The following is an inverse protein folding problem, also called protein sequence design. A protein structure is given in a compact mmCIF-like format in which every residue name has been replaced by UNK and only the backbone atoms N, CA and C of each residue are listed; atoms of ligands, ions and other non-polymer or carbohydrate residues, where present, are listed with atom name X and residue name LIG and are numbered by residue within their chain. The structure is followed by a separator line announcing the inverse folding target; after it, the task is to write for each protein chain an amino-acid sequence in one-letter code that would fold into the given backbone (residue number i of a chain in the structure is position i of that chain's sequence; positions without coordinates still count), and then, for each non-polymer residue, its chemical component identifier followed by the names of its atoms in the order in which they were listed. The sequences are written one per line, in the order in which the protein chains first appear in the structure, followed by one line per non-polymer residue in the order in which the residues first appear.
data_IF_988650121647
#
_entry.id   IF_988650121647
#
_cell.length_a   1.000
_cell.length_b   1.000
_cell.length_c   1.000
_cell.angle_alpha   90.00
_cell.angle_beta   90.00
_cell.angle_gamma   90.00
#
_symmetry.space_group_name_H-M   'P 1'
#
loop_
_entity.id
_entity.type
_entity.pdbx_description
1 polymer ?
#
# COMPACT_ATOMS: atom_id res chain seq x y z
N UNK A 1 0.84 -14.05 -8.28
CA UNK A 1 1.07 -13.35 -7.82
C UNK A 1 2.32 -13.14 -6.69
N UNK A 2 2.58 -13.99 -6.14
CA UNK A 2 4.33 -13.87 -5.95
C UNK A 2 5.21 -13.64 -7.16
N UNK A 3 5.47 -13.77 -8.24
CA UNK A 3 5.90 -13.74 -9.31
C UNK A 3 6.69 -12.04 -9.60
N UNK A 4 4.93 -11.51 -9.57
CA UNK A 4 4.61 -10.20 -9.54
C UNK A 4 5.25 -9.22 -8.80
N UNK A 5 4.91 -9.56 -7.23
CA UNK A 5 5.53 -9.02 -6.09
C UNK A 5 7.01 -9.09 -6.54
N UNK A 6 8.03 -10.06 -6.93
CA UNK A 6 9.26 -10.18 -6.49
C UNK A 6 9.43 -9.16 -7.94
N UNK A 7 9.03 -9.56 -8.91
CA UNK A 7 9.37 -8.17 -9.95
C UNK A 7 9.23 -6.56 -9.41
N UNK A 8 7.97 -6.35 -8.93
CA UNK A 8 8.08 -4.70 -8.43
C UNK A 8 9.22 -4.44 -7.24
N UNK A 9 9.65 -5.71 -6.47
CA UNK A 9 10.77 -5.61 -5.39
C UNK A 9 11.89 -5.23 -6.55
N UNK A 10 11.91 -6.23 -7.51
CA UNK A 10 13.63 -5.76 -8.54
C UNK A 10 13.37 -4.41 -8.83
N UNK A 11 12.20 -3.88 -9.59
CA UNK A 11 12.03 -2.78 -10.12
C UNK A 11 12.67 -1.79 -9.27
N UNK A 12 11.84 -1.97 -7.93
CA UNK A 12 11.81 -0.53 -6.96
C UNK A 12 13.50 -0.92 -6.53
N UNK A 13 14.36 -1.75 -6.48
CA UNK A 13 15.72 -1.84 -6.05
C UNK A 13 16.45 -1.84 -6.91
N UNK A 14 16.08 -1.93 -8.24
CA UNK A 14 16.80 -1.17 -9.40
C UNK A 14 16.77 0.24 -9.45
N UNK A 15 16.24 0.81 -8.90
CA UNK A 15 15.94 2.56 -8.64
C UNK A 15 16.12 2.88 -7.97
N UNK A 16 16.31 2.43 -6.94
CA UNK A 16 17.16 2.88 -5.24
C UNK A 16 15.76 3.54 -4.61
N UNK A 17 14.48 3.23 -5.37
CA UNK A 17 13.58 3.88 -4.74
C UNK A 17 12.78 3.13 -3.11
N UNK A 18 12.48 3.85 -1.96
CA UNK A 18 12.31 2.91 -0.99
C UNK A 18 11.29 2.42 -0.50
N UNK A 19 10.72 1.30 -0.27
CA UNK A 19 9.57 1.25 -0.05
C UNK A 19 8.85 1.61 0.97
N UNK A 20 7.50 2.24 0.26
CA UNK A 20 6.54 3.71 1.68
C UNK A 20 5.37 2.39 1.71
N UNK A 21 4.99 2.49 2.97
CA UNK A 21 3.51 1.63 3.09
C UNK A 21 2.70 2.57 2.98
N UNK A 22 1.54 2.33 2.19
CA UNK A 22 0.50 3.19 1.68
C UNK A 22 -0.87 3.77 2.00
N UNK A 23 -1.17 2.92 3.38
CA UNK A 23 -1.88 3.08 4.52
C UNK A 23 -1.21 4.03 6.44
N UNK A 24 0.16 4.01 5.79
CA UNK A 24 0.79 3.85 7.30
C UNK A 24 2.07 4.45 6.66
N UNK A 25 2.74 5.29 7.97
CA UNK A 25 3.79 6.27 7.95
C UNK A 25 4.70 5.79 8.59
N UNK A 26 6.31 5.59 8.48
CA UNK A 26 7.46 5.03 9.34
C UNK A 26 7.74 6.63 10.31
N UNK A 27 7.32 5.83 11.53
CA UNK A 27 7.81 6.95 12.81
C UNK A 27 8.94 7.29 12.71
N UNK A 28 9.80 6.33 12.15
CA UNK A 28 11.55 6.88 12.29
C UNK A 28 11.89 6.15 13.74
N UNK A 29 11.16 5.53 14.84
CA UNK A 29 11.29 4.94 15.72
C UNK A 29 11.68 3.25 15.41
N UNK A 30 12.37 2.54 15.90
CA UNK A 30 12.78 1.24 15.97
C UNK A 30 12.70 0.54 17.27
N UNK A 31 12.50 -0.31 16.81
CA UNK A 31 12.13 -0.99 18.69
C UNK A 31 12.72 -2.24 18.42
N UNK A 32 13.48 -2.90 19.29
CA UNK A 32 14.49 -3.87 19.33
C UNK A 32 13.46 -4.97 20.51
N UNK A 33 13.20 -5.86 19.34
CA UNK A 33 12.32 -7.18 19.86
C UNK A 33 13.43 -8.56 19.99
N UNK A 34 13.01 -9.64 20.28
CA UNK A 34 13.55 -10.65 20.34
C UNK A 34 14.20 -11.41 19.09
N UNK A 35 13.69 -10.98 18.17
CA UNK A 35 13.88 -11.75 16.82
C UNK A 35 14.54 -10.41 15.94
N UNK A 36 14.98 -9.28 16.38
CA UNK A 36 15.79 -8.26 15.85
C UNK A 36 14.88 -7.09 15.60
N UNK A 37 15.61 -6.09 15.45
CA UNK A 37 15.04 -4.61 15.24
C UNK A 37 13.57 -4.21 14.33
N UNK A 38 12.74 -3.81 15.03
CA UNK A 38 11.75 -3.36 14.02
C UNK A 38 10.89 -1.94 14.18
N UNK A 39 10.89 -1.57 12.69
CA UNK A 39 10.28 -0.47 12.46
C UNK A 39 9.12 0.01 12.61
N UNK A 40 8.66 1.14 13.82
CA UNK A 40 7.21 1.45 14.19
C UNK A 40 6.76 2.32 12.72
N UNK A 41 5.63 1.74 12.47
CA UNK A 41 4.69 2.43 11.97
C UNK A 41 3.17 3.04 12.48
N UNK A 42 2.90 4.67 11.60
CA UNK A 42 1.72 5.19 12.39
C UNK A 42 0.57 4.84 11.19
N UNK A 43 -0.05 4.40 11.41
CA UNK A 43 -1.46 5.11 10.53
C UNK A 43 -2.27 6.24 10.26
N UNK A 44 -1.98 6.77 8.94
CA UNK A 44 -1.96 7.95 8.44
C UNK A 44 -3.19 8.29 7.93
N UNK A 45 -4.61 7.57 8.42
CA UNK A 45 -5.84 8.07 8.02
C UNK A 45 -5.81 8.15 6.40
N UNK A 46 -5.03 7.86 5.56
CA UNK A 46 -5.40 8.15 3.98
C UNK A 46 -6.21 6.80 3.58
N UNK A 47 -6.44 5.92 4.47
CA UNK A 47 -7.57 4.72 4.15
C UNK A 47 -8.75 5.02 4.55
N UNK A 48 -9.25 5.89 5.71
CA UNK A 48 -10.41 6.25 5.98
C UNK A 48 -10.73 7.17 4.95
N UNK A 49 -9.91 8.34 4.44
CA UNK A 49 -10.21 9.44 3.44
C UNK A 49 -10.30 8.33 2.19
N UNK A 50 -9.73 7.51 1.61
CA UNK A 50 -9.57 6.34 0.21
C UNK A 50 -11.47 5.94 0.50
N UNK A 51 -11.77 5.75 1.83
CA UNK A 51 -13.09 4.87 1.81
C UNK A 51 -13.93 5.79 1.90
N UNK A 52 -14.03 7.16 2.54
CA UNK A 52 -14.93 8.03 2.32
C UNK A 52 -14.99 8.89 1.13
N UNK A 53 -14.22 8.86 0.09
CA UNK A 53 -14.30 9.50 -1.15
C UNK A 53 -15.14 8.21 -2.06
N UNK A 54 -14.99 7.24 -1.76
CA UNK A 54 -15.24 6.15 -2.59
C UNK A 54 -16.97 6.34 -1.91
N UNK A 55 -17.08 6.63 -0.59
CA UNK A 55 -18.95 6.09 -0.10
C UNK A 55 -19.54 8.11 -0.63
N UNK A 56 -18.82 8.50 -0.35
CA UNK A 56 -19.01 9.96 -1.15
C UNK A 56 -19.40 10.57 -2.66
N UNK A 57 -18.45 9.64 -3.62
CA UNK A 57 -19.14 9.30 -4.76
C UNK A 57 -20.11 8.59 -5.10
N UNK A 58 -20.81 7.82 -4.23
CA UNK A 58 -21.91 6.60 -3.63
C UNK A 58 -22.83 7.40 -3.89
N UNK A 59 -23.67 8.26 -4.48
CA UNK A 59 -24.79 8.65 -4.57
C UNK A 59 -25.61 8.70 -5.87
N UNK A 60 -25.04 6.75 -6.08
CA UNK A 60 -25.89 6.51 -7.46
C UNK A 60 -25.24 4.83 -7.90
N UNK A 61 -24.58 4.67 -7.23
CA UNK A 61 -24.13 3.55 -7.96
C UNK A 61 -23.05 2.16 -6.63
N UNK A 62 -23.94 1.72 -5.86
CA UNK A 62 -23.32 1.18 -5.11
C UNK A 62 -21.86 -0.47 -5.52
N UNK A 63 -21.13 0.49 -5.35
CA UNK A 63 -19.42 -0.04 -5.26
C UNK A 63 -19.12 -1.21 -4.71
N UNK A 64 -19.86 -2.32 -5.56
CA UNK A 64 -19.90 -3.81 -4.94
C UNK A 64 -18.10 -4.17 -4.59
N UNK A 65 -18.32 -4.15 -3.53
CA UNK A 65 -16.58 -4.28 -3.00
C UNK A 65 -16.10 -5.34 -3.67
N UNK A 66 -17.40 -6.37 -3.91
CA UNK A 66 -16.66 -7.73 -4.24
C UNK A 66 -16.29 -7.34 -6.26
N UNK A 67 -16.21 -6.91 -6.55
CA UNK A 67 -15.91 -5.99 -7.92
C UNK A 67 -14.75 -4.92 -7.77
N UNK A 68 -13.86 -4.98 -6.66
CA UNK A 68 -12.88 -4.06 -6.21
C UNK A 68 -11.80 -5.17 -6.98
N UNK A 69 -11.54 -5.12 -7.87
CA UNK A 69 -10.19 -5.22 -8.40
C UNK A 69 -8.88 -5.11 -7.47
N UNK A 70 -8.03 -6.52 -7.32
CA UNK A 70 -6.90 -6.41 -6.07
C UNK A 70 -5.99 -5.97 -6.47
N UNK A 71 -5.62 -4.28 -6.84
CA UNK A 71 -4.62 -3.87 -7.17
C UNK A 71 -3.67 -3.08 -5.64
N UNK A 72 -2.76 -3.76 -5.64
CA UNK A 72 -1.65 -3.41 -4.10
C UNK A 72 -0.28 -2.76 -4.61
N UNK A 73 -0.09 -2.70 -6.14
CA UNK A 73 0.80 -2.45 -6.83
C UNK A 73 1.30 -0.73 -6.84
N UNK A 74 2.62 -0.57 -6.64
CA UNK A 74 2.94 0.49 -6.05
C UNK A 74 3.20 1.47 -7.41
N UNK A 75 3.73 0.77 -8.45
CA UNK A 75 3.90 0.75 -9.71
C UNK A 75 3.33 0.80 -10.89
N UNK A 76 1.93 0.14 -10.83
CA UNK A 76 0.66 0.71 -11.29
C UNK A 76 0.87 -0.98 -12.15
N UNK A 77 -0.28 -0.97 -13.07
CA UNK A 77 0.32 -2.07 -14.05
C UNK A 77 1.25 -1.50 -14.76
N UNK A 78 2.43 -1.78 -14.76
CA UNK A 78 3.85 -1.55 -15.63
C UNK A 78 2.79 -1.51 -17.08
N UNK A 79 2.38 -0.26 -18.00
CA UNK A 79 2.18 -1.15 -19.47
C UNK A 79 3.08 -1.54 -20.10
N UNK A 80 3.23 -2.40 -20.29
CA UNK A 80 4.10 -2.94 -21.33
C UNK A 80 3.46 -2.36 -23.22
#
# INVERSE_FOLDING_TARGET
LEERQRAEKRHREANGDKFTARWFSLTGEVTPTPWGDLEVYEYNGKYAEHRAAIGSADSSVEVDLKSTEFNPWQYGELSV
#
